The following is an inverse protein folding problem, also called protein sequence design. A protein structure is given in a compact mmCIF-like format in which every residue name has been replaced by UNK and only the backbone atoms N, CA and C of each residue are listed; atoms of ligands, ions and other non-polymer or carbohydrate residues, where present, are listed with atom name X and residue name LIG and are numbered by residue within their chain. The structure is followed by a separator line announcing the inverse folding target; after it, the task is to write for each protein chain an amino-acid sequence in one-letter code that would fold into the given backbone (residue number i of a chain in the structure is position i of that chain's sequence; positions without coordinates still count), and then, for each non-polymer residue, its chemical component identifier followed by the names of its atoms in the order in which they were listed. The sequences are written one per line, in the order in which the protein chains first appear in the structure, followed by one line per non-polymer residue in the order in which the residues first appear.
data_IF_130938680195
#
_entry.id   IF_130938680195
#
_cell.length_a   1.000
_cell.length_b   1.000
_cell.length_c   1.000
_cell.angle_alpha   90.00
_cell.angle_beta   90.00
_cell.angle_gamma   90.00
#
_symmetry.space_group_name_H-M   'P 1'
#
loop_
_entity.id
_entity.type
_entity.pdbx_description
1 polymer ?
#
# COMPACT_ATOMS: atom_id res chain seq x y z
N UNK A 1 -13.22 16.41 -31.14
CA UNK A 1 -11.75 16.47 -31.59
C UNK A 1 -10.61 15.76 -30.19
N UNK A 2 -10.21 14.36 -30.62
CA UNK A 2 -9.31 13.94 -29.16
C UNK A 2 -8.12 14.94 -29.47
N UNK A 3 -7.67 15.76 -28.48
CA UNK A 3 -6.72 16.17 -28.33
C UNK A 3 -6.03 15.41 -27.80
N UNK A 4 -4.51 14.66 -28.18
CA UNK A 4 -3.46 14.19 -27.65
C UNK A 4 -2.75 15.18 -26.21
N UNK A 5 -2.82 14.45 -25.19
CA UNK A 5 -2.12 15.33 -23.88
C UNK A 5 -0.74 15.76 -24.49
N UNK A 6 0.13 14.20 -24.80
CA UNK A 6 1.42 14.74 -25.46
C UNK A 6 1.40 15.26 -27.28
N UNK A 7 1.62 16.36 -27.41
CA UNK A 7 2.46 16.85 -28.52
C UNK A 7 3.36 16.13 -29.34
N UNK A 8 4.51 15.45 -28.51
CA UNK A 8 5.62 15.04 -29.25
C UNK A 8 5.30 13.34 -29.22
N UNK A 9 5.51 12.92 -30.63
CA UNK A 9 5.27 11.41 -31.02
C UNK A 9 6.16 10.07 -30.41
N UNK A 10 7.24 11.08 -29.42
CA UNK A 10 8.23 10.16 -28.85
C UNK A 10 7.96 9.48 -27.39
N UNK A 11 6.98 10.11 -27.22
CA UNK A 11 6.57 9.73 -25.55
C UNK A 11 5.74 8.51 -25.17
N UNK A 12 6.63 7.49 -25.00
CA UNK A 12 6.33 6.35 -24.65
C UNK A 12 5.73 5.93 -23.28
N UNK A 13 4.18 5.66 -23.10
CA UNK A 13 3.72 5.39 -21.50
C UNK A 13 4.44 4.05 -20.69
N UNK A 14 4.99 4.33 -19.56
CA UNK A 14 5.68 2.33 -18.80
C UNK A 14 4.24 2.07 -18.25
N UNK A 15 3.86 1.04 -18.78
CA UNK A 15 2.72 0.45 -17.96
C UNK A 15 3.27 -0.83 -17.08
N UNK A 16 4.03 -0.99 -17.00
CA UNK A 16 4.68 -2.80 -16.17
C UNK A 16 4.04 -2.11 -14.31
N UNK A 17 3.67 -1.14 -14.30
CA UNK A 17 3.63 -0.31 -12.92
C UNK A 17 2.50 0.23 -12.87
N UNK A 18 2.60 1.45 -11.85
CA UNK A 18 1.83 2.59 -12.33
C UNK A 18 2.29 3.44 -13.56
N UNK A 19 0.81 3.18 -14.19
CA UNK A 19 1.62 4.26 -15.34
C UNK A 19 0.90 5.65 -15.28
N UNK A 20 -0.31 6.09 -14.99
CA UNK A 20 -0.74 7.65 -14.64
C UNK A 20 -1.74 7.75 -13.58
N UNK A 21 -1.44 8.67 -13.05
CA UNK A 21 -2.51 9.57 -12.05
C UNK A 21 -2.45 10.92 -11.81
N UNK A 22 -3.42 11.06 -11.41
CA UNK A 22 -4.29 12.31 -11.45
C UNK A 22 -3.36 13.36 -10.13
N UNK A 23 -2.73 14.23 -9.95
CA UNK A 23 -2.38 14.98 -9.16
C UNK A 23 -3.37 16.11 -8.70
N UNK A 24 -4.30 16.65 -9.85
CA UNK A 24 -5.65 17.59 -9.64
C UNK A 24 -6.06 17.23 -10.72
N UNK A 25 -7.24 18.17 -11.05
CA UNK A 25 -8.29 18.19 -12.25
C UNK A 25 -7.57 18.48 -13.59
N UNK A 26 -6.39 19.04 -13.55
CA UNK A 26 -5.93 19.21 -14.74
C UNK A 26 -4.60 18.51 -15.28
N UNK A 27 -4.00 17.90 -13.89
CA UNK A 27 -2.46 17.34 -14.23
C UNK A 27 -2.46 16.29 -14.04
N UNK A 28 -1.68 15.21 -14.83
CA UNK A 28 -1.17 13.97 -14.52
C UNK A 28 -0.15 13.46 -14.19
N UNK A 29 0.24 12.87 -13.27
CA UNK A 29 1.64 12.09 -13.41
C UNK A 29 1.49 10.80 -14.33
N UNK A 30 2.98 10.98 -15.07
CA UNK A 30 2.81 9.97 -16.01
C UNK A 30 3.87 9.43 -15.82
N UNK A 31 3.97 7.51 -15.79
CA UNK A 31 5.42 7.44 -15.76
C UNK A 31 5.68 6.54 -17.38
N UNK A 32 6.69 7.12 -17.99
CA UNK A 32 6.98 7.58 -19.40
C UNK A 32 8.07 6.12 -19.52
N UNK A 33 8.31 5.65 -20.72
CA UNK A 33 9.92 5.47 -21.04
C UNK A 33 10.77 6.30 -21.06
N UNK A 34 11.81 5.77 -20.01
CA UNK A 34 13.04 6.93 -20.46
C UNK A 34 13.51 6.99 -21.82
N UNK A 35 14.02 8.87 -21.77
CA UNK A 35 14.53 8.86 -23.21
C UNK A 35 15.70 8.36 -23.74
N UNK A 36 16.71 8.21 -22.48
CA UNK A 36 17.76 7.65 -22.36
C UNK A 36 17.89 5.92 -23.03
N UNK A 37 16.87 5.55 -22.43
CA UNK A 37 16.78 4.00 -22.05
C UNK A 37 17.42 3.00 -23.06
N UNK A 38 17.94 3.54 -24.54
CA UNK A 38 18.36 2.36 -25.60
C UNK A 38 17.71 1.27 -25.63
N UNK A 39 18.87 0.44 -26.73
CA UNK A 39 18.34 -0.79 -26.64
C UNK A 39 17.97 -1.92 -25.50
N UNK A 40 17.84 -3.35 -25.49
CA UNK A 40 17.56 -3.80 -24.88
C UNK A 40 18.61 -4.74 -24.35
N UNK A 41 18.90 -4.97 -22.97
CA UNK A 41 20.04 -5.81 -22.56
C UNK A 41 20.10 -7.16 -23.51
N UNK A 42 21.72 -7.85 -24.08
CA UNK A 42 22.05 -8.78 -24.86
C UNK A 42 21.78 -9.77 -24.13
N UNK A 43 21.28 -10.74 -23.95
CA UNK A 43 21.59 -12.10 -23.32
C UNK A 43 23.14 -12.46 -23.57
N UNK A 44 23.81 -12.16 -22.39
CA UNK A 44 25.78 -12.99 -22.29
C UNK A 44 26.15 -14.42 -22.73
N UNK A 45 26.88 -14.29 -23.89
CA UNK A 45 27.12 -15.73 -24.26
C UNK A 45 27.73 -16.62 -23.46
N UNK A 46 28.19 -16.14 -22.40
CA UNK A 46 28.86 -16.84 -21.85
C UNK A 46 28.37 -16.16 -19.99
N UNK A 47 28.50 -17.71 -19.21
CA UNK A 47 27.64 -17.03 -17.94
C UNK A 47 29.13 -16.44 -17.01
N UNK A 48 28.69 -15.03 -16.44
CA UNK A 48 29.39 -14.25 -15.88
C UNK A 48 30.75 -15.00 -14.85
N UNK A 49 29.93 -15.66 -14.20
CA UNK A 49 30.62 -17.12 -13.37
C UNK A 49 29.40 -17.81 -12.62
N UNK A 50 30.21 -19.13 -11.75
CA UNK A 50 29.45 -19.62 -10.91
C UNK A 50 28.51 -18.68 -9.82
N UNK A 51 27.01 -19.20 -10.24
CA UNK A 51 26.17 -18.58 -9.46
C UNK A 51 26.83 -18.93 -7.90
N UNK A 52 26.95 -18.05 -6.94
CA UNK A 52 27.07 -18.13 -5.38
C UNK A 52 26.23 -17.75 -4.76
N UNK A 53 25.39 -19.11 -4.43
CA UNK A 53 24.90 -19.09 -3.43
C UNK A 53 25.34 -19.40 -2.13
N UNK A 54 25.72 -18.42 -1.24
CA UNK A 54 26.54 -18.52 0.33
C UNK A 54 25.13 -19.00 1.54
N UNK A 55 25.70 -20.12 2.26
CA UNK A 55 24.92 -20.68 3.03
C UNK A 55 25.22 -20.43 4.41
N UNK A 56 26.25 -19.39 4.63
CA UNK A 56 27.51 -19.36 5.68
C UNK A 56 26.77 -18.43 6.46
N UNK A 57 25.50 -17.69 6.56
CA UNK A 57 24.28 -17.55 7.71
C UNK A 57 23.66 -18.59 7.66
N UNK A 58 23.87 -19.35 8.97
CA UNK A 58 23.14 -20.45 9.78
C UNK A 58 21.76 -20.16 9.78
N UNK A 59 21.34 -19.21 9.05
CA UNK A 59 19.52 -18.99 9.01
C UNK A 59 19.08 -19.82 8.17
N UNK A 60 18.49 -21.12 8.92
CA UNK A 60 17.40 -21.68 8.20
C UNK A 60 15.85 -20.77 7.44
N UNK A 61 16.70 -20.33 6.18
CA UNK A 61 15.33 -19.88 5.43
C UNK A 61 14.87 -20.71 4.59
N UNK A 62 13.59 -20.73 5.47
CA UNK A 62 12.49 -21.98 4.30
C UNK A 62 11.99 -20.94 3.62
N UNK A 63 11.82 -20.94 2.25
CA UNK A 63 10.93 -20.12 1.12
C UNK A 63 10.05 -20.85 0.46
N UNK A 64 8.66 -20.41 0.61
CA UNK A 64 7.68 -20.50 -0.24
C UNK A 64 8.16 -21.42 -1.91
N UNK A 65 7.82 -21.95 -2.52
CA UNK A 65 7.96 -22.12 -3.99
C UNK A 65 6.98 -20.78 -4.35
N UNK A 66 7.96 -19.77 -5.49
CA UNK A 66 7.34 -18.93 -5.93
C UNK A 66 7.59 -19.59 -7.31
N UNK A 67 6.69 -18.91 -8.41
CA UNK A 67 6.93 -19.13 -9.86
C UNK A 67 7.48 -17.79 -10.64
N UNK A 68 7.64 -17.81 -11.33
CA UNK A 68 8.11 -16.55 -12.35
C UNK A 68 8.89 -15.56 -11.77
N UNK A 69 10.02 -15.98 -11.48
CA UNK A 69 11.12 -15.06 -10.22
C UNK A 69 12.02 -14.95 -11.84
N UNK A 70 12.73 -14.08 -11.33
CA UNK A 70 14.15 -13.63 -12.01
C UNK A 70 15.08 -14.81 -11.96
N UNK A 71 15.85 -14.94 -12.97
CA UNK A 71 16.62 -16.28 -12.97
C UNK A 71 17.67 -16.57 -12.91
N UNK A 72 18.30 -15.19 -13.28
CA UNK A 72 19.95 -14.59 -13.62
C UNK A 72 20.38 -13.20 -13.40
N UNK A 73 21.00 -12.55 -13.22
CA UNK A 73 21.51 -11.29 -13.35
C UNK A 73 20.90 -10.86 -14.82
N UNK A 74 21.06 -11.22 -15.75
CA UNK A 74 20.35 -10.99 -17.42
C UNK A 74 18.93 -10.77 -17.03
N UNK A 75 18.18 -11.68 -16.48
CA UNK A 75 16.57 -11.05 -16.07
C UNK A 75 16.76 -10.13 -15.10
N UNK A 76 17.79 -9.84 -14.34
CA UNK A 76 17.55 -8.48 -13.56
C UNK A 76 17.99 -7.29 -14.53
N UNK A 77 18.90 -7.08 -15.08
CA UNK A 77 19.30 -6.01 -16.10
C UNK A 77 17.67 -5.92 -17.22
N UNK A 78 17.45 -7.14 -17.40
CA UNK A 78 15.72 -7.16 -18.49
C UNK A 78 14.66 -6.30 -17.50
N UNK A 79 14.74 -6.84 -16.58
CA UNK A 79 13.64 -5.93 -15.32
C UNK A 79 13.74 -4.70 -15.44
N UNK A 80 15.34 -3.83 -15.15
CA UNK A 80 15.58 -2.73 -14.88
C UNK A 80 15.22 -1.99 -16.49
N UNK A 81 15.55 -2.56 -17.31
CA UNK A 81 15.36 -2.30 -18.63
C UNK A 81 13.81 -1.77 -19.04
N UNK A 82 13.25 -2.66 -18.65
CA UNK A 82 11.80 -2.61 -18.68
C UNK A 82 10.91 -2.11 -17.86
N UNK A 83 11.16 -2.35 -16.20
CA UNK A 83 10.45 -1.42 -15.41
C UNK A 83 10.79 0.03 -15.14
N UNK A 84 11.86 0.45 -15.91
CA UNK A 84 12.15 1.82 -15.63
C UNK A 84 11.59 3.05 -16.10
N UNK A 85 11.17 3.71 -15.02
CA UNK A 85 10.26 4.96 -15.62
C UNK A 85 10.70 6.54 -15.26
N UNK A 86 10.38 7.04 -16.81
CA UNK A 86 10.99 9.23 -15.98
C UNK A 86 9.54 9.34 -15.33
N UNK A 87 9.32 9.97 -14.59
CA UNK A 87 8.01 10.50 -14.27
C UNK A 87 7.87 11.75 -14.81
N UNK A 88 6.78 11.90 -15.84
CA UNK A 88 6.34 13.59 -16.30
C UNK A 88 5.20 13.91 -16.15
N UNK A 89 5.55 15.00 -15.23
CA UNK A 89 4.35 16.19 -15.28
C UNK A 89 3.45 16.49 -16.45
N UNK A 90 2.16 15.88 -16.53
CA UNK A 90 1.66 16.18 -18.12
C UNK A 90 0.25 17.31 -17.79
N UNK A 91 0.19 18.43 -18.00
CA UNK A 91 -0.95 19.03 -18.01
C UNK A 91 -2.03 18.72 -19.01
N UNK A 92 -3.23 19.41 -19.09
CA UNK A 92 -4.09 19.00 -19.74
C UNK A 92 -4.40 20.39 -20.95
N UNK A 93 -3.54 21.35 -20.94
CA UNK A 93 -3.26 22.43 -22.09
C UNK A 93 -1.11 21.97 -23.17
N UNK A 94 -1.42 20.73 -22.42
CA UNK A 94 -0.03 20.18 -22.97
C UNK A 94 0.94 20.53 -22.88
N UNK A 95 1.26 20.82 -21.67
CA UNK A 95 2.92 21.43 -21.16
C UNK A 95 2.90 19.54 -20.45
N UNK A 96 4.41 19.54 -20.74
CA UNK A 96 5.20 18.25 -19.84
C UNK A 96 6.13 18.71 -19.64
N UNK A 97 6.73 18.03 -17.96
CA UNK A 97 7.99 18.45 -17.38
C UNK A 97 8.64 17.06 -16.66
N UNK A 98 9.92 16.78 -16.72
CA UNK A 98 10.13 15.53 -16.09
C UNK A 98 10.20 16.01 -14.84
N UNK A 99 9.86 14.96 -14.06
CA UNK A 99 9.96 15.05 -12.31
C UNK A 99 10.95 13.73 -12.03
N UNK A 100 11.78 14.02 -10.70
CA UNK A 100 12.61 13.12 -10.15
C UNK A 100 13.65 12.20 -11.26
N UNK A 101 14.63 11.74 -10.96
CA UNK A 101 15.15 10.62 -11.59
C UNK A 101 14.53 9.33 -12.53
N UNK A 102 14.91 8.86 -13.32
CA UNK A 102 14.75 7.42 -13.36
C UNK A 102 14.49 6.21 -12.98
N UNK A 103 13.47 5.49 -11.94
CA UNK A 103 13.44 4.84 -11.26
C UNK A 103 12.84 3.74 -11.95
N UNK A 104 12.63 2.27 -10.91
CA UNK A 104 11.36 1.26 -10.93
C UNK A 104 10.58 1.41 -10.04
N UNK A 105 9.43 2.78 -10.55
CA UNK A 105 8.52 3.35 -10.02
C UNK A 105 7.33 2.64 -9.67
N UNK A 106 6.64 1.62 -8.44
CA UNK A 106 5.85 0.70 -8.52
C UNK A 106 4.75 1.16 -8.02
N UNK A 107 4.13 2.34 -7.13
CA UNK A 107 3.43 3.79 -6.50
C UNK A 107 3.73 5.07 -6.81
N UNK A 108 2.22 5.55 -7.34
CA UNK A 108 2.33 6.75 -7.09
C UNK A 108 0.78 7.34 -6.88
N UNK A 109 1.26 7.76 -5.43
CA UNK A 109 -0.33 8.02 -4.66
C UNK A 109 -0.52 9.40 -4.01
N UNK A 110 -1.19 9.95 -4.75
CA UNK A 110 -1.68 11.76 -4.25
C UNK A 110 -2.04 11.96 -3.21
N UNK A 111 -1.95 12.85 -2.18
CA UNK A 111 -2.11 13.65 -0.95
C UNK A 111 -3.56 13.61 -1.23
N UNK A 112 -4.78 13.46 -0.09
CA UNK A 112 -6.00 13.81 -0.57
C UNK A 112 -6.21 15.49 -0.63
N UNK A 113 -5.22 16.18 -0.49
CA UNK A 113 -5.40 17.86 -0.98
C UNK A 113 -4.42 18.29 -1.63
N UNK A 114 -3.94 17.25 -2.55
CA UNK A 114 -3.00 17.29 -4.06
C UNK A 114 -1.81 18.21 -3.62
N UNK A 115 -1.39 18.22 -2.71
CA UNK A 115 -0.23 18.83 -1.98
C UNK A 115 1.06 18.13 -1.95
N UNK A 116 0.65 17.20 -1.70
CA UNK A 116 2.43 15.86 -1.67
C UNK A 116 2.03 14.37 -2.80
N UNK A 117 3.08 13.89 -2.99
CA UNK A 117 2.89 12.34 -3.46
C UNK A 117 3.21 11.44 -2.50
N UNK A 118 3.29 10.33 -2.82
CA UNK A 118 3.71 9.33 -1.80
C UNK A 118 4.25 8.36 -3.02
N UNK A 119 5.53 8.37 -3.54
CA UNK A 119 6.25 7.76 -4.16
C UNK A 119 6.79 6.19 -3.84
N UNK A 120 6.60 5.35 -3.99
CA UNK A 120 7.41 3.73 -4.25
C UNK A 120 8.30 3.78 -4.91
N UNK A 121 9.06 3.04 -4.76
CA UNK A 121 10.17 2.62 -5.99
C UNK A 121 10.89 1.34 -5.41
N UNK A 122 11.39 0.44 -6.61
CA UNK A 122 12.41 -0.76 -6.32
C UNK A 122 13.77 -0.38 -6.64
N UNK A 123 14.92 -0.93 -6.12
CA UNK A 123 16.06 -1.01 -6.03
C UNK A 123 16.67 -2.07 -5.97
N UNK A 124 18.15 -2.35 -6.79
CA UNK A 124 18.53 -3.73 -6.16
C UNK A 124 19.88 -3.32 -4.80
N UNK A 125 19.63 -4.41 -4.27
CA UNK A 125 19.86 -5.76 -5.37
C UNK A 125 18.69 -6.68 -5.00
N UNK A 126 18.64 -7.32 -6.50
CA UNK A 126 17.11 -8.35 -6.54
C UNK A 126 17.35 -9.57 -6.12
N UNK A 127 16.39 -10.12 -5.87
CA UNK A 127 16.33 -11.93 -5.68
C UNK A 127 16.09 -12.28 -6.69
N UNK A 128 16.18 -13.93 -7.05
CA UNK A 128 16.04 -14.83 -7.88
C UNK A 128 15.30 -16.02 -7.61
N UNK A 129 15.19 -15.79 -5.81
CA UNK A 129 14.34 -16.70 -5.01
C UNK A 129 12.99 -16.31 -4.39
N UNK A 130 13.14 -14.77 -4.33
CA UNK A 130 11.87 -14.27 -4.08
C UNK A 130 11.00 -13.45 -4.93
N UNK A 131 9.62 -13.15 -5.22
CA UNK A 131 9.21 -12.11 -6.28
C UNK A 131 9.37 -10.49 -6.06
N UNK A 132 9.00 -9.74 -7.02
CA UNK A 132 9.45 -8.65 -6.56
C UNK A 132 9.01 -7.26 -5.51
N UNK A 133 7.89 -8.27 -5.16
CA UNK A 133 7.22 -7.39 -4.33
C UNK A 133 8.17 -7.53 -2.50
N UNK A 134 9.22 -8.49 -2.75
CA UNK A 134 10.29 -8.15 -1.81
C UNK A 134 11.62 -7.52 -1.75
N UNK A 135 11.48 -7.22 -3.00
CA UNK A 135 12.77 -6.35 -3.59
C UNK A 135 13.21 -5.72 -2.31
N UNK A 136 14.36 -5.06 -2.47
CA UNK A 136 14.52 -3.54 -1.76
C UNK A 136 13.54 -2.68 -2.28
N UNK A 137 12.82 -1.72 -1.25
CA UNK A 137 11.80 -1.36 -1.71
C UNK A 137 11.89 0.46 -0.57
N UNK A 138 11.78 1.68 -1.15
CA UNK A 138 12.18 2.84 -0.75
C UNK A 138 11.02 3.61 -0.77
N UNK A 139 10.37 4.57 0.23
CA UNK A 139 9.07 5.21 -0.11
C UNK A 139 9.75 6.53 0.25
N UNK A 140 9.21 7.31 -0.52
CA UNK A 140 9.35 8.87 -0.61
C UNK A 140 8.27 9.77 -0.80
N UNK A 141 7.86 10.88 0.51
CA UNK A 141 6.97 12.06 -0.27
C UNK A 141 8.14 12.51 -0.75
N UNK A 142 7.07 13.14 -1.54
CA UNK A 142 7.33 14.68 -2.80
C UNK A 142 6.51 15.49 -2.67
N UNK A 143 6.41 16.71 -2.96
CA UNK A 143 5.50 17.39 -3.53
C UNK A 143 4.57 17.27 -4.54
N UNK A 144 3.72 17.91 -4.92
CA UNK A 144 2.53 17.53 -6.44
C UNK A 144 3.06 18.43 -7.56
N UNK A 145 4.34 19.11 -7.03
CA UNK A 145 5.24 19.69 -8.40
C UNK A 145 6.59 18.85 -8.61
N UNK A 146 6.38 17.73 -7.76
CA UNK A 146 7.91 16.70 -7.73
C UNK A 146 8.94 17.24 -6.87
N UNK A 147 9.16 17.90 -6.06
CA UNK A 147 10.57 18.07 -5.65
C UNK A 147 10.05 17.25 -4.07
N UNK A 148 11.50 16.64 -3.57
CA UNK A 148 11.69 15.60 -2.89
C UNK A 148 11.04 15.88 -1.24
N UNK A 149 10.57 15.74 -0.52
CA UNK A 149 10.39 16.49 0.23
C UNK A 149 11.18 15.40 1.77
N UNK A 150 10.78 14.07 1.88
CA UNK A 150 11.48 13.12 2.94
C UNK A 150 11.39 11.87 2.37
N UNK A 151 12.72 10.88 3.22
CA UNK A 151 12.40 9.66 2.68
C UNK A 151 11.50 8.58 4.02
N UNK A 152 10.00 8.12 3.72
CA UNK A 152 10.11 7.38 5.00
C UNK A 152 10.35 6.29 5.12
N UNK A 153 10.90 5.52 4.01
CA UNK A 153 11.64 3.94 4.69
C UNK A 153 12.54 3.80 3.36
N UNK A 154 13.24 2.97 3.76
CA UNK A 154 14.19 2.15 2.64
C UNK A 154 14.60 0.85 3.25
N UNK A 155 13.79 -0.05 2.57
CA UNK A 155 13.52 -1.15 3.35
C UNK A 155 14.22 -2.30 2.66
N UNK A 156 14.94 -3.13 2.92
CA UNK A 156 15.89 -4.33 2.74
C UNK A 156 15.61 -5.06 2.05
N UNK A 157 16.29 -5.82 1.22
CA UNK A 157 15.82 -6.90 0.47
C UNK A 157 15.12 -7.96 1.37
N UNK A 158 13.77 -9.11 1.11
CA UNK A 158 13.42 -9.55 2.16
C UNK A 158 13.07 -11.11 1.83
N UNK A 159 14.35 -11.89 1.95
CA UNK A 159 14.14 -13.45 1.38
C UNK A 159 13.79 -13.98 2.96
N UNK A 160 14.59 -13.19 4.24
CA UNK A 160 13.90 -13.78 5.46
C UNK A 160 12.84 -13.64 5.95
N UNK A 161 11.67 -13.64 5.38
CA UNK A 161 10.57 -13.44 6.28
C UNK A 161 9.96 -14.49 6.16
N UNK A 162 9.62 -15.31 7.34
CA UNK A 162 9.20 -16.75 7.51
C UNK A 162 7.93 -17.06 7.01
N UNK A 163 8.03 -18.44 7.00
CA UNK A 163 6.81 -19.13 6.09
C UNK A 163 5.75 -19.21 7.06
N UNK A 164 5.60 -19.19 8.38
CA UNK A 164 4.05 -19.00 8.71
C UNK A 164 3.43 -18.00 8.70
N UNK A 165 1.90 -18.44 8.17
CA UNK A 165 1.12 -17.53 8.27
C UNK A 165 1.03 -16.41 9.19
N UNK A 166 0.91 -15.00 8.30
CA UNK A 166 0.75 -14.12 8.99
C UNK A 166 2.51 -13.28 9.39
N UNK A 167 3.22 -14.06 8.97
CA UNK A 167 4.70 -13.49 8.90
C UNK A 167 4.30 -12.53 7.73
N UNK A 168 5.59 -11.14 8.75
CA UNK A 168 5.40 -9.98 7.38
C UNK A 168 7.02 -9.55 7.21
N UNK A 169 7.47 -8.54 6.09
CA UNK A 169 8.42 -8.01 6.46
C UNK A 169 8.72 -7.34 7.59
N UNK A 170 9.83 -6.65 8.19
CA UNK A 170 10.28 -5.89 9.05
C UNK A 170 10.23 -4.29 8.84
N UNK A 171 10.19 -3.35 9.83
CA UNK A 171 9.72 -1.84 9.30
C UNK A 171 8.33 -1.55 8.21
N UNK A 172 8.63 -0.19 8.16
CA UNK A 172 7.01 0.59 7.86
C UNK A 172 6.74 -0.58 6.16
N UNK A 173 4.83 -1.12 7.31
CA UNK A 173 4.29 -1.71 6.01
C UNK A 173 2.78 -0.80 5.96
N UNK A 174 2.33 -1.17 4.92
CA UNK A 174 0.93 -0.78 4.57
C UNK A 174 0.77 1.40 4.39
N UNK A 175 1.94 1.64 4.02
CA UNK A 175 2.29 2.98 4.31
C UNK A 175 1.07 3.72 3.14
N UNK A 176 -0.11 4.75 3.85
CA UNK A 176 -0.62 4.88 2.86
C UNK A 176 -1.16 6.36 3.20
N UNK A 177 -1.97 7.29 2.38
CA UNK A 177 -2.63 8.62 2.97
C UNK A 177 -3.88 8.11 3.54
N UNK A 178 -4.51 8.55 4.76
CA UNK A 178 -5.41 8.64 5.69
C UNK A 178 -6.80 9.72 4.35
N UNK A 179 -7.55 8.78 3.84
CA UNK A 179 -8.37 8.91 3.13
C UNK A 179 -9.61 10.51 3.71
N UNK A 180 -9.37 10.41 4.83
CA UNK A 180 -10.68 11.67 5.58
C UNK A 180 -9.89 12.48 5.92
N UNK A 181 -8.61 12.56 5.72
CA UNK A 181 -7.71 14.01 6.19
C UNK A 181 -6.37 14.69 5.43
N UNK A 182 -6.42 15.77 4.86
CA UNK A 182 -5.34 16.26 4.59
C UNK A 182 -3.96 15.88 4.53
N UNK A 183 -2.96 15.09 4.05
CA UNK A 183 -1.53 15.48 3.94
C UNK A 183 -1.16 14.42 5.01
N UNK A 184 -1.55 13.28 5.57
CA UNK A 184 -1.92 12.57 6.93
C UNK A 184 -1.28 10.91 6.91
N UNK A 185 -0.24 10.61 6.42
CA UNK A 185 0.08 9.27 6.32
C UNK A 185 -0.46 8.29 7.61
N UNK A 186 -0.66 7.35 7.30
CA UNK A 186 -0.66 6.23 8.09
C UNK A 186 0.68 4.87 7.94
N UNK A 187 0.83 4.36 8.63
CA UNK A 187 1.50 3.13 8.38
C UNK A 187 1.78 1.71 9.18
N UNK A 188 1.43 0.66 9.26
CA UNK A 188 1.80 -0.08 10.01
C UNK A 188 2.77 -0.99 10.76
N UNK A 189 3.53 -1.22 11.81
CA UNK A 189 4.32 -2.12 12.11
C UNK A 189 4.83 -3.21 12.99
N UNK A 190 5.56 -4.28 12.71
CA UNK A 190 5.28 -5.57 13.21
C UNK A 190 6.39 -5.11 15.03
N UNK A 191 6.29 -6.13 16.15
CA UNK A 191 6.13 -6.04 17.11
C UNK A 191 7.46 -7.52 17.32
N UNK A 192 6.56 -8.00 16.76
CA UNK A 192 7.30 -9.67 16.60
C UNK A 192 8.53 -9.55 16.02
N UNK A 193 8.65 -8.65 15.25
CA UNK A 193 10.22 -8.61 14.42
C UNK A 193 10.05 -9.70 13.02
N UNK A 194 8.62 -9.52 12.51
CA UNK A 194 8.24 -10.13 11.28
C UNK A 194 7.84 -11.87 11.72
N UNK A 195 8.00 -12.72 12.40
CA UNK A 195 8.02 -13.73 13.04
C UNK A 195 6.57 -13.99 13.23
N UNK A 196 5.51 -14.47 13.00
CA UNK A 196 4.17 -15.07 13.47
C UNK A 196 4.23 -15.74 14.47
N UNK A 197 5.77 -16.46 14.62
CA UNK A 197 5.51 -17.76 15.70
C UNK A 197 6.43 -16.88 16.98
N UNK A 198 6.81 -15.53 17.59
CA UNK A 198 7.19 -15.15 18.14
C UNK A 198 5.82 -14.09 19.06
N UNK A 199 5.48 -14.88 20.39
CA UNK A 199 4.39 -14.44 20.64
C UNK A 199 4.70 -13.06 21.70
N UNK A 200 4.00 -11.66 21.29
CA UNK A 200 4.17 -10.50 22.06
C UNK A 200 2.95 -9.35 22.06
N UNK A 201 2.56 -9.18 22.65
CA UNK A 201 1.20 -7.71 22.69
C UNK A 201 1.91 -6.40 22.89
N UNK A 202 1.77 -5.53 22.47
CA UNK A 202 0.88 -5.18 21.02
C UNK A 202 1.52 -6.27 19.90
N UNK A 203 1.29 -6.80 18.95
CA UNK A 203 1.43 -7.61 17.58
C UNK A 203 2.12 -6.46 16.42
N UNK A 204 1.12 -5.40 16.19
CA UNK A 204 1.19 -4.60 15.14
C UNK A 204 1.00 -3.37 15.78
N UNK A 205 1.47 -2.28 15.72
CA UNK A 205 1.40 -0.85 15.99
C UNK A 205 1.00 -0.17 14.68
N UNK A 206 0.00 0.64 14.36
CA UNK A 206 -0.74 1.46 13.46
C UNK A 206 -0.20 2.82 13.82
N UNK A 207 0.68 3.45 12.93
CA UNK A 207 1.01 4.91 13.13
C UNK A 207 0.39 6.06 12.59
N UNK A 208 -0.19 7.44 12.62
CA UNK A 208 0.02 8.46 11.97
C UNK A 208 1.29 9.34 12.12
N UNK A 209 1.50 10.14 10.83
CA UNK A 209 2.25 11.29 10.92
C UNK A 209 1.64 11.92 9.54
N UNK A 210 1.73 13.61 10.02
CA UNK A 210 1.98 14.38 8.44
C UNK A 210 3.05 14.17 7.30
N UNK A 211 2.58 14.75 6.40
CA UNK A 211 3.70 14.75 5.23
C UNK A 211 4.91 15.10 5.70
N UNK A 212 4.63 16.35 6.23
CA UNK A 212 5.98 17.14 7.15
C UNK A 212 5.84 17.40 8.30
N UNK A 213 6.52 16.37 9.44
CA UNK A 213 6.26 16.70 10.66
C UNK A 213 7.07 18.07 10.93
N UNK A 214 6.74 18.66 12.60
CA UNK A 214 7.98 19.62 12.49
C UNK A 214 9.22 19.03 13.12
N UNK A 215 10.18 19.41 13.07
CA UNK A 215 11.67 19.13 13.73
C UNK A 215 11.02 18.49 15.49
N UNK A 216 11.57 16.90 15.14
CA UNK A 216 11.60 16.15 16.21
C UNK A 216 10.46 16.07 16.75
N UNK A 217 9.09 15.65 16.06
CA UNK A 217 8.02 15.67 16.05
C UNK A 217 7.77 13.90 15.69
N UNK A 218 7.96 13.01 16.78
CA UNK A 218 7.57 11.71 16.74
C UNK A 218 6.17 11.28 16.08
N UNK A 219 5.97 10.01 15.50
CA UNK A 219 4.90 9.44 14.88
C UNK A 219 3.96 9.13 16.18
N UNK A 220 2.51 9.49 15.69
CA UNK A 220 1.30 9.36 16.71
C UNK A 220 0.75 7.86 16.74
N UNK A 221 0.77 6.96 17.73
CA UNK A 221 0.55 5.99 17.45
C UNK A 221 -1.09 5.93 17.90
N UNK A 222 -1.87 5.78 16.37
CA UNK A 222 -3.15 5.30 16.26
C UNK A 222 -3.81 4.58 16.90
N UNK A 223 -3.29 3.22 16.71
CA UNK A 223 -4.28 1.90 17.31
C UNK A 223 -3.26 1.30 17.18
N UNK A 224 -3.26 -0.46 18.77
CA UNK A 224 -2.74 -1.37 19.11
C UNK A 224 -3.13 -2.80 18.72
N UNK A 225 -2.72 -3.23 18.02
CA UNK A 225 -3.68 -4.57 17.64
C UNK A 225 -2.58 -6.25 18.19
N UNK A 226 -3.58 -6.78 18.42
CA UNK A 226 -2.71 -7.89 19.55
C UNK A 226 -2.62 -9.38 17.97
N UNK A 227 -3.37 -9.39 16.99
CA UNK A 227 -3.49 -10.10 15.89
C UNK A 227 -2.50 -8.55 14.89
N UNK A 228 -2.42 -9.67 13.58
CA UNK A 228 -1.63 -8.61 12.58
C UNK A 228 -2.75 -7.95 11.65
N UNK A 229 -2.43 -7.05 11.90
CA UNK A 229 -2.97 -5.64 10.67
C UNK A 229 -3.44 -6.53 9.34
N UNK A 230 -4.43 -5.63 9.32
CA UNK A 230 -5.57 -6.29 7.96
C UNK A 230 -5.94 -5.04 6.97
N UNK A 231 -6.05 -4.01 7.64
CA UNK A 231 -6.14 -2.21 7.13
C UNK A 231 -7.13 -1.49 7.45
N UNK A 232 -7.39 -0.12 7.25
CA UNK A 232 -8.61 0.58 7.62
C UNK A 232 -9.82 1.08 6.64
N UNK A 233 -10.81 1.01 7.04
CA UNK A 233 -11.90 1.62 6.35
C UNK A 233 -12.24 3.11 7.07
N UNK A 234 -11.60 4.54 6.59
CA UNK A 234 -11.66 5.82 6.69
C UNK A 234 -13.01 6.29 6.59
N UNK A 235 -13.83 7.28 7.70
CA UNK A 235 -14.89 7.67 7.70
C UNK A 235 -14.53 9.28 8.00
N UNK A 236 -14.13 9.68 9.12
CA UNK A 236 -13.77 11.17 9.40
C UNK A 236 -13.14 11.04 11.09
N UNK A 237 -12.94 12.10 10.93
CA UNK A 237 -11.94 12.02 12.97
C UNK A 237 -13.21 11.55 13.90
N UNK A 238 -14.35 11.48 13.80
CA UNK A 238 -15.26 10.25 14.58
C UNK A 238 -15.54 9.16 14.36
N UNK A 239 -14.67 8.14 13.82
CA UNK A 239 -15.35 7.00 13.02
C UNK A 239 -13.95 6.43 12.03
N UNK A 240 -13.30 5.68 12.33
CA UNK A 240 -12.71 4.08 11.16
C UNK A 240 -12.96 3.21 11.97
N UNK A 241 -12.84 1.93 11.24
CA UNK A 241 -12.61 1.04 11.05
C UNK A 241 -11.20 0.07 10.92
N UNK A 242 -10.83 -0.19 11.82
CA UNK A 242 -9.63 -1.02 11.91
C UNK A 242 -9.64 -2.55 11.93
N UNK A 243 -8.97 -3.08 10.57
CA UNK A 243 -9.55 -4.80 10.66
C UNK A 243 -7.49 -5.32 10.76
N UNK A 244 -7.80 -6.49 12.02
CA UNK A 244 -7.19 -7.22 12.18
C UNK A 244 -7.71 -9.04 12.09
N UNK A 245 -6.33 -9.55 11.62
CA UNK A 245 -6.78 -11.03 11.78
C UNK A 245 -5.66 -12.25 11.89
N UNK A 246 -5.76 -13.52 12.31
CA UNK A 246 -4.78 -14.06 12.67
C UNK A 246 -5.34 -15.79 12.22
N UNK A 247 -4.60 -16.24 11.16
CA UNK A 247 -4.54 -17.02 10.29
C UNK A 247 -4.37 -18.57 11.11
N UNK A 248 -3.79 -18.62 11.76
CA UNK A 248 -3.79 -19.72 13.33
C UNK A 248 -5.04 -20.42 13.65
N UNK A 249 -5.60 -19.39 14.22
CA UNK A 249 -7.26 -19.19 15.04
C UNK A 249 -8.34 -19.16 13.80
N UNK A 250 -8.06 -18.83 12.36
CA UNK A 250 -8.88 -18.10 11.68
C UNK A 250 -9.89 -16.46 12.80
N UNK A 251 -9.26 -16.11 13.33
CA UNK A 251 -9.73 -15.28 14.19
C UNK A 251 -9.62 -13.81 13.39
N UNK A 252 -10.80 -12.86 13.23
CA UNK A 252 -10.65 -11.71 12.67
C UNK A 252 -11.03 -10.69 13.82
N UNK A 253 -10.73 -9.63 13.52
CA UNK A 253 -11.32 -8.49 14.35
C UNK A 253 -11.42 -7.39 13.74
N UNK A 254 -12.81 -6.15 13.86
CA UNK A 254 -12.55 -5.10 12.97
C UNK A 254 -13.32 -4.51 14.63
N UNK A 255 -12.27 -3.32 14.76
CA UNK A 255 -12.68 -2.08 15.85
C UNK A 255 -12.98 -0.77 15.45
N UNK A 256 -13.82 -0.55 16.23
CA UNK A 256 -14.46 1.20 15.52
C UNK A 256 -12.69 1.99 16.51
N UNK A 257 -12.59 3.14 15.98
CA UNK A 257 -11.92 4.21 16.60
C UNK A 257 -12.00 5.65 16.16
N UNK A 258 -12.14 6.16 16.86
CA UNK A 258 -12.17 8.24 16.53
C UNK A 258 -10.56 8.68 16.26
N UNK A 259 -10.56 8.35 14.71
CA UNK A 259 -8.99 8.88 14.70
C UNK A 259 -8.59 10.47 15.06
N UNK A 260 -9.43 11.13 15.74
CA UNK A 260 -9.36 12.60 15.56
C UNK A 260 -8.91 12.92 16.95
N UNK A 261 -9.38 11.83 17.65
CA UNK A 261 -9.77 12.13 19.68
C UNK A 261 -9.44 10.92 20.35
N UNK A 262 -8.13 11.47 21.20
CA UNK A 262 -7.16 10.50 21.97
C UNK A 262 -7.67 9.84 23.46
N UNK A 263 -9.01 10.79 23.75
CA UNK A 263 -10.41 10.39 24.28
C UNK A 263 -11.35 9.46 24.69
N UNK A 264 -11.18 8.90 23.14
CA UNK A 264 -12.36 7.61 23.18
C UNK A 264 -11.91 6.58 22.81
N UNK A 265 -11.90 5.79 23.60
CA UNK A 265 -11.18 4.72 23.65
C UNK A 265 -11.72 3.56 22.75
N UNK A 266 -11.06 2.93 21.75
CA UNK A 266 -11.22 2.06 20.56
C UNK A 266 -12.59 0.96 21.28
N UNK A 267 -13.11 0.53 20.39
CA UNK A 267 -14.29 -0.78 20.87
C UNK A 267 -14.35 -1.93 19.79
N UNK A 268 -14.80 -2.85 19.98
CA UNK A 268 -14.67 -4.30 18.98
C UNK A 268 -16.12 -4.10 18.50
N UNK A 269 -16.03 -4.12 17.26
CA UNK A 269 -17.31 -4.00 16.67
C UNK A 269 -17.68 -5.42 16.18
N UNK A 270 -16.85 -5.98 15.21
CA UNK A 270 -16.71 -7.85 15.52
C UNK A 270 -15.67 -8.30 15.87
N UNK A 271 -15.93 -9.45 16.76
CA UNK A 271 -14.45 -10.33 16.53
C UNK A 271 -15.26 -12.06 16.56
N UNK A 272 -14.73 -12.53 15.21
CA UNK A 272 -15.54 -13.49 14.64
C UNK A 272 -14.49 -14.69 14.00
N UNK A 273 -14.73 -15.96 13.86
CA UNK A 273 -14.08 -16.93 13.10
C UNK A 273 -14.38 -16.29 11.57
N UNK A 274 -12.98 -16.21 10.62
CA UNK A 274 -13.30 -16.03 8.97
C UNK A 274 -14.27 -17.26 8.48
N UNK A 275 -14.29 -18.72 9.13
CA UNK A 275 -14.44 -19.75 8.84
C UNK A 275 -15.71 -19.71 9.20
N UNK A 276 -15.87 -18.94 9.62
CA UNK A 276 -18.18 -18.90 10.23
C UNK A 276 -18.75 -17.68 9.23
N UNK A 277 -18.82 -18.26 7.56
CA UNK A 277 -19.17 -17.75 6.78
C UNK A 277 -21.16 -17.02 7.22
N UNK A 278 -21.35 -17.78 7.85
CA UNK A 278 -23.03 -17.15 8.08
C UNK A 278 -23.00 -16.32 9.10
N UNK A 279 -22.05 -15.97 9.66
CA UNK A 279 -22.28 -14.86 10.88
C UNK A 279 -21.28 -13.36 10.08
N UNK A 280 -21.49 -13.39 9.05
CA UNK A 280 -20.58 -12.52 8.34
C UNK A 280 -20.80 -11.40 8.25
N UNK A 281 -21.09 -10.06 8.53
CA UNK A 281 -21.36 -9.16 8.76
C UNK A 281 -21.32 -8.58 7.47
N UNK A 282 -20.77 -8.68 6.65
CA UNK A 282 -19.82 -8.00 5.42
C UNK A 282 -18.86 -7.07 5.28
N UNK A 283 -18.79 -6.29 4.38
CA UNK A 283 -17.81 -5.17 4.50
C UNK A 283 -19.20 -3.62 3.73
N UNK A 284 -18.24 -2.52 4.97
CA UNK A 284 -18.82 -1.54 4.68
C UNK A 284 -18.74 -0.75 3.55
N UNK A 285 -20.28 -0.09 2.92
CA UNK A 285 -20.02 0.69 1.73
C UNK A 285 -19.38 1.54 1.85
N UNK A 286 -18.47 1.96 0.72
CA UNK A 286 -17.51 3.30 0.37
C UNK A 286 -18.38 4.40 -0.51
N UNK A 287 -18.23 5.58 -0.26
CA UNK A 287 -18.90 6.57 -0.95
C UNK A 287 -17.37 7.70 -0.97
N UNK A 288 -17.75 8.35 -2.91
CA UNK A 288 -16.60 9.21 -3.27
C UNK A 288 -16.76 10.52 -2.29
N UNK A 289 -15.18 10.97 -1.91
CA UNK A 289 -15.61 12.45 -1.36
C UNK A 289 -14.96 13.32 -1.91
N UNK A 290 -15.45 14.54 -2.07
CA UNK A 290 -15.04 15.87 -3.12
C UNK A 290 -13.47 16.00 -3.55
N UNK A 291 -12.57 15.18 -2.74
CA UNK A 291 -11.35 15.27 -2.75
C UNK A 291 -11.22 13.59 -3.56
N UNK A 292 -12.02 13.06 -4.40
CA UNK A 292 -11.68 11.48 -5.05
C UNK A 292 -11.59 10.57 -4.25
N UNK A 293 -11.39 10.40 -2.99
CA UNK A 293 -10.75 9.83 -2.03
C UNK A 293 -12.34 9.24 -1.67
N UNK A 294 -11.86 7.43 -1.48
CA UNK A 294 -13.14 6.87 -0.73
C UNK A 294 -12.78 6.69 0.69
N UNK A 295 -14.08 6.97 1.22
CA UNK A 295 -14.54 7.17 3.14
C UNK A 295 -15.85 6.03 2.88
N UNK A 296 -16.23 5.46 4.15
CA UNK A 296 -17.03 5.06 4.99
C UNK A 296 -18.96 5.76 4.10
N UNK A 297 -19.67 5.30 4.04
CA UNK A 297 -21.00 5.83 3.55
C UNK A 297 -21.76 6.01 4.90
N UNK A 298 -21.42 6.98 5.67
CA UNK A 298 -21.92 7.28 7.04
C UNK A 298 -23.36 8.13 6.39
N UNK A 299 -24.65 7.39 7.42
CA UNK A 299 -26.14 7.80 6.95
C UNK A 299 -26.40 8.25 8.57
N UNK A 300 -27.18 9.78 8.48
CA UNK A 300 -27.44 10.17 9.63
C UNK A 300 -29.24 10.22 9.33
N UNK A 301 -30.07 9.64 10.24
CA UNK A 301 -31.37 9.84 9.86
C UNK A 301 -31.90 11.06 10.44
N UNK A 302 -32.94 11.39 9.72
CA UNK A 302 -33.75 12.33 10.13
C UNK A 302 -34.47 12.54 11.66
N UNK A 303 -33.92 13.15 12.55
CA UNK A 303 -34.17 13.20 14.31
C UNK A 303 -33.61 11.96 14.80
N UNK A 304 -32.37 11.47 14.51
CA UNK A 304 -32.07 10.47 15.47
C UNK A 304 -30.31 10.93 15.32
N UNK A 305 -29.91 10.77 16.79
CA UNK A 305 -28.55 11.00 16.97
C UNK A 305 -27.41 9.62 17.01
N UNK A 306 -28.30 8.70 16.32
CA UNK A 306 -27.20 7.18 16.29
C UNK A 306 -26.78 7.45 14.91
N UNK A 307 -25.66 7.08 14.48
CA UNK A 307 -24.80 7.21 13.66
C UNK A 307 -25.02 5.58 12.29
N UNK A 308 -24.99 5.61 11.33
CA UNK A 308 -25.28 4.07 10.73
C UNK A 308 -24.11 4.65 9.70
N UNK A 309 -24.22 3.20 9.30
CA UNK A 309 -23.22 2.89 7.49
C UNK A 309 -24.02 1.18 7.41
N UNK A 310 -23.67 1.67 5.70
CA UNK A 310 -24.35 0.26 5.22
C UNK A 310 -23.08 -0.78 5.11
N UNK A 311 -23.60 -1.99 5.16
CA UNK A 311 -22.82 -3.11 5.04
C UNK A 311 -23.40 -3.37 3.98
N UNK A 312 -22.58 -4.64 2.83
CA UNK A 312 -22.99 -5.41 2.13
C UNK A 312 -22.08 -6.80 1.97
N UNK A 313 -22.78 -7.55 1.83
CA UNK A 313 -22.20 -9.33 1.50
C UNK A 313 -22.89 -10.27 1.26
N UNK A 314 -21.99 -11.25 0.80
CA UNK A 314 -22.81 -12.64 0.37
C UNK A 314 -23.81 -12.96 0.59
N UNK A 315 -24.15 -12.78 2.14
CA UNK A 315 -25.28 -13.74 3.06
C UNK A 315 -25.28 -15.17 2.70
N UNK A 316 -24.69 -15.93 2.86
CA UNK A 316 -24.04 -17.45 3.17
C UNK A 316 -25.37 -18.02 3.99
N UNK A 317 -26.01 -18.89 3.72
CA UNK A 317 -27.10 -19.48 4.42
C UNK A 317 -27.19 -21.23 3.95
N UNK A 318 -27.50 -22.21 4.53
CA UNK A 318 -27.60 -23.20 4.46
C UNK A 318 -28.71 -23.40 3.36
N UNK A 319 -29.51 -22.84 2.23
CA UNK A 319 -30.00 -22.54 1.16
C UNK A 319 -29.03 -21.78 0.14
N UNK A 320 -28.02 -21.54 0.17
CA UNK A 320 -27.55 -20.64 -0.75
C UNK A 320 -26.90 -19.18 -0.47
N UNK A 321 -26.20 -18.64 -1.02
CA UNK A 321 -26.40 -17.18 -1.13
C UNK A 321 -27.17 -16.35 -0.87
N UNK A 322 -27.44 -15.59 -0.47
CA UNK A 322 -28.36 -14.50 -0.34
C UNK A 322 -27.57 -13.28 -0.06
N UNK A 323 -27.59 -12.22 -1.16
CA UNK A 323 -26.59 -10.99 -0.90
C UNK A 323 -27.49 -10.02 -0.30
N UNK A 324 -26.83 -9.09 0.54
CA UNK A 324 -27.84 -8.14 1.42
C UNK A 324 -26.70 -6.88 1.33
N UNK A 325 -28.10 -5.82 1.76
CA UNK A 325 -27.76 -4.62 1.90
C UNK A 325 -27.97 -4.11 3.24
N UNK A 326 -27.17 -3.58 4.22
CA UNK A 326 -27.64 -3.76 5.82
C UNK A 326 -27.58 -2.39 6.36
N UNK A 327 -28.55 -1.73 7.17
CA UNK A 327 -28.29 -0.32 7.80
C UNK A 327 -28.18 -0.99 9.10
N UNK A 328 -26.94 -0.95 9.45
CA UNK A 328 -26.02 -0.84 10.70
C UNK A 328 -25.80 0.22 11.78
N UNK A 329 -26.35 -0.07 12.77
CA UNK A 329 -26.46 1.53 13.50
C UNK A 329 -25.38 0.98 14.80
N UNK A 330 -24.46 1.99 14.44
CA UNK A 330 -22.75 1.98 15.09
C UNK A 330 -22.84 2.03 16.46
#
# INVERSE_FOLDING_TARGET
MNRPLFKSEDIYLNAIFESFVWIDDSTLLVSTIPSSRGEPPKKPLVPPGPKTLSNEKSNVVQVRTFQDLLKDEYDADLFDYYATSQLVLASLDGTAKEVGPPAVYTSLDPSTDHKYLLVSSLHRPYSFIVPCGRFPKKVEVWTADGKFVRQLCDLPLAEDIPIASNSVRKGMRSINWRADKPSTLYWAETQDGGDAKVEVSPRDIVYMQSAEPLAGEEPEVLHKLDLRYGGISWCDDTLALVYESWYKTRRTRTWVISPGSNDVSPRILFDRSSEDVYSDPGSTMLRRTAAGAYVIAKIKKENDESTYVLLNGRGATPQGNVPFLDLFDM
#
